data_IF_196830731628
#
_entry.id   IF_196830731628
#
_cell.length_a   1.000
_cell.length_b   1.000
_cell.length_c   1.000
_cell.angle_alpha   90.00
_cell.angle_beta   90.00
_cell.angle_gamma   90.00
#
_symmetry.space_group_name_H-M   'P 1'
#
loop_
_entity.id
_entity.type
_entity.pdbx_description
1 polymer ?
#
# COMPACT_ATOMS: atom_id res chain seq x y z
N UNK A 1 7.23 13.06 14.76
CA UNK A 1 6.39 11.67 13.56
C UNK A 1 6.45 12.54 12.85
N UNK A 2 7.08 12.04 11.26
CA UNK A 2 6.88 12.99 9.97
C UNK A 2 5.42 13.14 9.62
N UNK A 3 4.56 14.15 8.80
CA UNK A 3 3.43 14.31 8.80
C UNK A 3 2.85 13.63 7.61
N UNK A 4 3.67 13.49 6.66
CA UNK A 4 3.29 12.36 6.14
C UNK A 4 2.88 11.01 5.88
N UNK A 5 3.96 10.66 7.18
CA UNK A 5 3.14 8.94 7.29
C UNK A 5 2.36 8.69 8.34
N UNK A 6 2.16 9.99 8.89
CA UNK A 6 0.47 9.72 10.01
C UNK A 6 -0.31 10.11 8.81
N UNK A 7 -0.64 10.80 7.80
CA UNK A 7 -1.63 10.85 7.13
C UNK A 7 -1.66 10.04 5.65
N UNK A 8 -0.65 8.97 5.77
CA UNK A 8 -1.49 7.73 5.12
C UNK A 8 -1.53 6.36 5.52
N UNK A 9 -1.00 6.68 7.02
CA UNK A 9 -1.38 5.94 8.40
C UNK A 9 -3.40 6.02 8.32
N UNK A 10 -3.20 7.36 8.29
CA UNK A 10 -4.81 7.54 8.78
C UNK A 10 -5.75 7.48 7.61
N UNK A 11 -5.19 7.31 6.76
CA UNK A 11 -6.07 7.22 5.00
C UNK A 11 -5.70 5.39 5.08
N UNK A 12 -5.30 4.45 5.55
CA UNK A 12 -4.77 3.10 5.48
C UNK A 12 -6.00 2.46 6.22
N UNK A 13 -6.07 3.34 7.68
CA UNK A 13 -6.72 2.84 8.30
C UNK A 13 -8.76 3.00 8.09
N UNK A 14 -8.60 3.88 7.05
CA UNK A 14 -9.84 4.25 6.52
C UNK A 14 -10.43 3.38 5.77
N UNK A 15 -9.40 3.01 5.12
CA UNK A 15 -9.06 1.64 4.36
C UNK A 15 -9.25 0.49 4.85
N UNK A 16 -8.69 0.28 5.63
CA UNK A 16 -9.12 -0.91 6.50
C UNK A 16 -10.48 -1.36 7.08
N UNK A 17 -11.23 -0.08 7.20
CA UNK A 17 -12.47 -0.47 8.00
C UNK A 17 -13.27 -0.25 6.88
N UNK A 18 -13.11 0.63 5.74
CA UNK A 18 -14.03 0.05 4.52
C UNK A 18 -13.65 -1.45 3.99
N UNK A 19 -13.05 -2.37 4.29
CA UNK A 19 -12.75 -3.51 3.81
C UNK A 19 -13.43 -4.23 4.51
N UNK A 20 -13.60 -3.85 5.79
CA UNK A 20 -13.75 -4.49 6.62
C UNK A 20 -14.99 -4.69 6.09
N UNK A 21 -16.30 -3.58 5.61
CA UNK A 21 -17.15 -3.46 5.75
C UNK A 21 -17.85 -4.13 4.16
N UNK A 22 -16.72 -4.51 3.84
CA UNK A 22 -16.95 -5.59 2.22
C UNK A 22 -17.36 -4.37 1.47
N UNK A 23 -16.91 -2.71 1.65
CA UNK A 23 -17.44 -1.47 0.78
C UNK A 23 -16.09 -1.60 -0.52
N UNK A 24 -16.43 -2.33 -1.47
CA UNK A 24 -15.29 -3.04 -1.98
C UNK A 24 -14.93 -1.19 -3.44
N UNK A 25 -15.71 -0.61 -3.54
CA UNK A 25 -15.82 0.76 -4.23
C UNK A 25 -15.09 1.90 -3.70
N UNK A 26 -15.01 2.21 -2.34
CA UNK A 26 -14.83 2.92 -1.42
C UNK A 26 -12.97 2.49 -1.28
N UNK A 27 -12.89 1.27 -1.10
CA UNK A 27 -11.57 0.46 -0.95
C UNK A 27 -10.84 0.77 -2.44
N UNK A 28 -11.29 0.85 -3.75
CA UNK A 28 -10.59 0.99 -4.43
C UNK A 28 -10.36 2.42 -5.20
N UNK A 29 -11.14 2.99 -4.16
CA UNK A 29 -11.17 5.13 -4.11
C UNK A 29 -9.91 5.43 -3.06
N UNK A 30 -9.69 4.62 -2.05
CA UNK A 30 -8.26 4.93 -1.06
C UNK A 30 -7.49 3.93 -1.13
N UNK A 31 -7.36 3.05 -2.25
CA UNK A 31 -6.21 2.25 -2.57
C UNK A 31 -5.74 3.20 -3.46
N UNK A 32 -6.08 3.74 -4.40
CA UNK A 32 -5.21 4.50 -5.65
C UNK A 32 -4.84 5.82 -4.61
N UNK A 33 -5.54 6.55 -3.79
CA UNK A 33 -4.99 7.36 -3.02
C UNK A 33 -3.88 6.99 -2.00
N UNK A 34 -3.81 6.24 -2.01
CA UNK A 34 -2.46 5.30 -0.77
C UNK A 34 -1.80 4.90 -1.89
N UNK A 35 -1.84 4.51 -2.67
CA UNK A 35 -1.17 4.15 -4.09
C UNK A 35 0.11 5.54 -4.49
N UNK A 36 -0.70 6.60 -4.39
CA UNK A 36 -0.28 7.90 -4.89
C UNK A 36 0.86 8.59 -4.01
N UNK A 37 0.55 8.35 -2.60
CA UNK A 37 1.18 8.66 -1.38
C UNK A 37 2.06 8.36 -1.15
N UNK A 38 2.26 6.50 -1.78
CA UNK A 38 3.41 5.73 -1.62
C UNK A 38 4.67 6.19 -2.42
N UNK A 39 3.86 6.61 -3.56
CA UNK A 39 5.32 7.34 -4.66
C UNK A 39 6.09 8.33 -4.06
N UNK A 40 5.87 9.21 -3.27
CA UNK A 40 6.72 10.04 -2.50
C UNK A 40 7.07 9.36 -1.44
N UNK A 41 7.41 8.68 -0.87
CA UNK A 41 8.94 7.96 -0.27
C UNK A 41 9.36 7.69 -1.06
N UNK A 42 10.71 8.32 -0.47
CA UNK A 42 12.58 7.78 -1.19
C UNK A 42 12.70 6.54 -0.83
N UNK A 43 12.07 6.46 0.99
CA UNK A 43 12.78 4.62 0.80
C UNK A 43 11.73 3.20 0.10
N UNK A 44 11.46 4.03 -0.58
CA UNK A 44 10.39 2.92 -1.53
C UNK A 44 11.09 2.67 -2.61
N UNK A 45 10.81 1.56 -3.50
CA UNK A 45 11.43 1.09 -4.69
C UNK A 45 10.64 2.15 -5.67
N UNK A 46 11.64 2.79 -6.49
CA UNK A 46 13.28 2.10 -7.04
C UNK A 46 14.17 3.11 -6.24
N UNK A 47 14.25 4.21 -5.82
CA UNK A 47 15.08 4.50 -4.72
C UNK A 47 16.01 4.08 -3.75
N UNK A 48 15.35 3.30 -2.73
CA UNK A 48 15.80 2.51 -1.28
C UNK A 48 16.58 3.60 -0.85
N UNK A 49 16.10 4.79 -0.36
CA UNK A 49 16.95 5.52 0.26
C UNK A 49 16.95 5.68 1.64
N UNK A 50 18.05 5.26 2.67
CA UNK A 50 18.26 4.80 3.55
C UNK A 50 17.78 5.66 4.62
N UNK A 51 16.82 6.58 4.58
CA UNK A 51 15.90 7.25 5.23
C UNK A 51 15.34 6.84 7.55
N UNK A 52 15.14 7.78 8.30
CA UNK A 52 15.79 7.73 9.62
C UNK A 52 14.33 6.62 9.78
N UNK A 53 12.72 7.14 8.40
CA UNK A 53 11.36 6.43 8.66
C UNK A 53 11.62 4.92 7.71
N UNK A 54 12.61 4.61 6.78
CA UNK A 54 12.78 4.12 5.83
C UNK A 54 12.10 2.35 5.99
N UNK A 55 12.56 1.79 6.93
CA UNK A 55 11.85 0.55 7.82
C UNK A 55 9.90 0.33 8.07
N UNK A 56 9.65 1.87 8.42
CA UNK A 56 8.28 2.04 9.27
C UNK A 56 7.15 2.07 7.73
N UNK A 57 7.96 3.07 6.68
CA UNK A 57 7.43 3.32 5.01
C UNK A 57 7.43 1.90 4.14
N UNK A 58 8.21 1.04 4.37
CA UNK A 58 8.45 -0.16 3.53
C UNK A 58 7.39 -0.93 4.20
N UNK A 59 7.56 -0.90 5.47
CA UNK A 59 6.33 -1.97 6.29
C UNK A 59 5.07 -1.76 5.94
N UNK A 60 4.50 -0.22 6.06
CA UNK A 60 3.39 0.48 5.36
C UNK A 60 2.96 0.41 4.04
N UNK A 61 3.91 -0.12 2.94
CA UNK A 61 4.32 -0.17 1.74
C UNK A 61 3.34 -1.78 1.57
N UNK A 62 4.40 -2.73 1.74
CA UNK A 62 3.74 -3.49 2.39
C UNK A 62 2.75 -4.13 2.60
N UNK A 63 2.14 -3.74 4.13
CA UNK A 63 0.90 -3.68 4.27
C UNK A 63 -0.68 -3.75 3.50
N UNK A 64 0.03 -1.94 2.70
CA UNK A 64 -1.03 -1.50 1.74
C UNK A 64 -1.44 -2.50 0.36
N UNK A 65 -0.08 -3.00 0.07
CA UNK A 65 0.61 -3.92 -1.37
C UNK A 65 -0.54 -4.81 -1.00
N UNK A 66 -0.62 -5.93 0.41
CA UNK A 66 -0.89 -7.08 0.97
C UNK A 66 -2.40 -6.94 1.09
N UNK A 67 -2.67 -6.00 1.07
CA UNK A 67 -4.53 -5.99 1.53
C UNK A 67 -5.07 -5.06 -0.43
N UNK A 68 -4.10 -4.88 -1.49
CA UNK A 68 -4.70 -4.85 -2.99
C UNK A 68 -4.73 -6.21 -3.27
N UNK A 69 -4.00 -6.83 -3.10
CA UNK A 69 -3.74 -8.52 -3.36
C UNK A 69 -5.08 -8.66 -3.33
N UNK A 70 -5.40 -8.70 -2.02
CA UNK A 70 -6.41 -9.37 -1.57
C UNK A 70 -8.34 -8.81 -1.88
N UNK A 71 -7.80 -7.71 -1.90
CA UNK A 71 -9.11 -6.45 -2.49
C UNK A 71 -8.84 -7.44 -4.30
N UNK A 72 -8.30 -6.76 -5.03
CA UNK A 72 -8.34 -7.67 -6.43
C UNK A 72 -9.70 -8.91 -6.68
N UNK A 73 -8.84 -10.21 -5.22
CA UNK A 73 -9.64 -11.69 -5.66
C UNK A 73 -10.83 -10.79 -4.95
N UNK A 74 -11.11 -10.51 -3.79
CA UNK A 74 -13.01 -9.91 -3.74
C UNK A 74 -13.47 -9.42 -4.90
N UNK A 75 -12.39 -8.72 -5.43
CA UNK A 75 -13.21 -7.98 -6.41
C UNK A 75 -13.23 -9.00 -7.64
N UNK A 76 -12.86 -9.87 -8.31
CA UNK A 76 -12.52 -10.79 -9.08
C UNK A 76 -12.09 -10.31 -10.14
N UNK A 77 -10.75 -8.65 -9.99
CA UNK A 77 -10.13 -7.87 -11.02
C UNK A 77 -8.72 -9.02 -10.98
N UNK A 78 -8.85 -9.51 -12.41
CA UNK A 78 -7.20 -10.66 -12.44
C UNK A 78 -6.24 -9.53 -12.65
N UNK A 79 -6.92 -8.65 -13.47
CA UNK A 79 -5.69 -7.45 -13.93
C UNK A 79 -5.05 -6.29 -13.14
N UNK A 80 -5.66 -6.00 -11.63
CA UNK A 80 -5.62 -5.79 -10.44
C UNK A 80 -4.89 -6.73 -9.29
N UNK A 81 -5.27 -8.07 -9.89
CA UNK A 81 -4.18 -9.28 -9.18
C UNK A 81 -3.14 -8.66 -9.20
N UNK A 82 -2.61 -9.12 -10.75
CA UNK A 82 -1.22 -9.64 -11.19
C UNK A 82 -0.36 -8.01 -10.96
N UNK A 83 -0.91 -7.11 -11.30
CA UNK A 83 -0.28 -5.65 -10.82
C UNK A 83 0.10 -5.32 -10.05
N UNK A 84 -0.70 -5.78 -8.96
CA UNK A 84 -0.47 -5.68 -7.37
C UNK A 84 -0.36 -6.39 -6.54
N UNK A 85 0.61 -7.73 -7.04
CA UNK A 85 0.98 -8.33 -6.82
C UNK A 85 2.77 -8.36 -7.30
N UNK A 86 2.76 -8.19 -8.34
CA UNK A 86 4.06 -7.92 -9.01
C UNK A 86 5.17 -6.65 -8.12
N UNK A 87 3.52 -5.65 -7.92
CA UNK A 87 4.39 -4.71 -6.78
C UNK A 87 4.58 -4.95 -5.67
N UNK A 88 4.11 -5.92 -5.10
CA UNK A 88 4.04 -6.57 -3.59
C UNK A 88 5.75 -7.61 -3.64
N UNK A 89 5.96 -7.82 -4.35
CA UNK A 89 7.00 -8.57 -4.68
C UNK A 89 8.41 -8.01 -4.22
N UNK A 90 8.73 -7.13 -4.54
CA UNK A 90 10.48 -6.42 -3.94
C UNK A 90 10.01 -6.25 -2.54
N UNK A 91 8.89 -6.22 -1.87
CA UNK A 91 8.97 -5.75 -0.45
C UNK A 91 8.88 -7.66 0.41
N UNK A 92 9.18 -8.09 -0.12
CA UNK A 92 9.41 -9.66 0.21
C UNK A 92 10.93 -10.31 -0.39
N UNK A 93 11.47 -9.63 -1.34
CA UNK A 93 12.43 -10.37 -1.88
C UNK A 93 13.45 -9.28 -1.88
N UNK A 94 13.84 -7.91 -2.24
CA UNK A 94 14.25 -7.15 -1.98
C UNK A 94 14.90 -6.20 -0.51
N UNK A 95 13.67 -5.81 0.21
CA UNK A 95 13.72 -5.32 1.30
C UNK A 95 13.98 -5.90 2.75
N UNK A 96 14.80 -7.00 2.50
CA UNK A 96 15.14 -8.04 3.24
C UNK A 96 16.84 -8.04 3.99
#
# INVERSE_FOLDING_TARGET
MDPKLTEVSQLFQRFKTAFLRSDFDTCTTFLSQLKVSLTQFRSLPPLFEDTPNAIRELNLARDIYEHAVVLSVKTEDQDAFERDFFQLKPYYTDAG
#
